data_IF_578603925842
#
_entry.id   IF_578603925842
#
_cell.length_a   1.000
_cell.length_b   1.000
_cell.length_c   1.000
_cell.angle_alpha   90.00
_cell.angle_beta   90.00
_cell.angle_gamma   90.00
#
_symmetry.space_group_name_H-M   'P 1'
#
loop_
_entity.id
_entity.type
_entity.pdbx_description
1 polymer ?
#
# COMPACT_ATOMS: atom_id res chain seq x y z
N UNK A 1 -28.97 -12.64 4.53
CA UNK A 1 -28.88 -12.12 6.06
C UNK A 1 -28.43 -11.24 6.56
N UNK A 2 -29.01 -10.20 7.01
CA UNK A 2 -28.75 -8.72 7.63
C UNK A 2 -27.31 -8.36 8.15
N UNK A 3 -27.05 -9.51 9.27
CA UNK A 3 -25.65 -9.66 10.30
C UNK A 3 -24.73 -9.67 9.25
N UNK A 4 -24.69 -11.29 8.37
CA UNK A 4 -23.53 -11.59 7.23
C UNK A 4 -23.04 -10.21 6.56
N UNK A 5 -24.08 -9.70 5.66
CA UNK A 5 -24.20 -7.89 4.67
C UNK A 5 -23.24 -7.36 5.65
N UNK A 6 -23.68 -6.50 6.81
CA UNK A 6 -22.86 -5.56 7.50
C UNK A 6 -21.33 -6.35 8.06
N UNK A 7 -21.21 -7.53 8.23
CA UNK A 7 -19.57 -7.80 8.48
C UNK A 7 -19.10 -7.60 7.58
N UNK A 8 -19.23 -8.01 6.30
CA UNK A 8 -18.41 -7.66 4.92
C UNK A 8 -18.60 -6.69 4.66
N UNK A 9 -19.16 -5.98 4.48
CA UNK A 9 -18.71 -4.36 4.68
C UNK A 9 -18.16 -3.82 5.59
N UNK A 10 -17.91 -4.26 6.43
CA UNK A 10 -17.34 -3.65 7.78
C UNK A 10 -15.59 -3.83 7.56
N UNK A 11 -15.51 -5.28 6.80
CA UNK A 11 -13.95 -5.85 6.23
C UNK A 11 -13.81 -4.96 5.08
N UNK A 12 -15.04 -4.58 3.99
CA UNK A 12 -14.08 -4.22 2.94
C UNK A 12 -14.07 -2.62 3.44
N UNK A 13 -14.68 -1.90 4.36
CA UNK A 13 -13.82 -0.39 5.15
C UNK A 13 -12.34 -0.69 5.81
N UNK A 14 -12.49 -1.81 6.33
CA UNK A 14 -11.15 -1.87 6.76
C UNK A 14 -10.09 -2.29 6.17
N UNK A 15 -10.00 -3.12 5.44
CA UNK A 15 -9.10 -3.17 3.99
C UNK A 15 -8.80 -1.87 3.35
N UNK A 16 -9.93 -1.31 3.03
CA UNK A 16 -10.36 0.29 2.28
C UNK A 16 -9.09 0.87 3.31
N UNK A 17 -9.22 0.99 4.18
CA UNK A 17 -8.59 1.85 5.75
C UNK A 17 -6.66 1.90 5.14
N UNK A 18 -6.66 -0.03 5.41
CA UNK A 18 -5.34 0.02 5.04
C UNK A 18 -4.62 -0.06 3.85
N UNK A 19 -5.05 -0.09 3.60
CA UNK A 19 -4.43 0.27 1.80
C UNK A 19 -4.22 1.69 1.69
N UNK A 20 -5.10 2.62 1.94
CA UNK A 20 -4.92 4.14 2.01
C UNK A 20 -4.37 4.16 2.47
N UNK A 21 -3.83 4.12 4.43
CA UNK A 21 -2.40 4.05 5.05
C UNK A 21 -1.63 3.83 4.63
N UNK A 22 -1.69 2.53 3.68
CA UNK A 22 -0.12 1.74 3.30
C UNK A 22 0.24 2.82 2.18
N UNK A 23 -0.58 3.02 1.27
CA UNK A 23 -0.07 4.16 0.55
C UNK A 23 0.30 5.61 0.57
N UNK A 24 0.04 5.84 1.48
CA UNK A 24 0.51 7.31 1.88
C UNK A 24 1.57 7.09 2.98
N UNK A 25 1.69 5.52 3.62
CA UNK A 25 3.66 5.47 4.22
C UNK A 25 4.53 5.28 3.02
N UNK A 26 4.01 4.47 1.93
CA UNK A 26 4.99 4.63 0.53
C UNK A 26 5.06 6.12 -0.30
N UNK A 27 4.17 7.11 -0.42
CA UNK A 27 4.29 8.34 -0.74
C UNK A 27 5.22 9.24 0.60
N UNK A 28 5.33 8.87 1.74
CA UNK A 28 5.89 9.43 2.90
C UNK A 28 7.55 8.99 2.65
N UNK A 29 7.40 7.97 2.51
CA UNK A 29 8.92 6.82 1.69
C UNK A 29 9.35 7.04 0.78
N UNK A 30 9.10 7.39 -0.62
CA UNK A 30 9.08 8.07 -1.55
C UNK A 30 9.97 9.44 -1.59
N UNK A 31 8.86 10.12 -0.59
CA UNK A 31 9.23 11.98 -0.45
C UNK A 31 10.64 11.97 0.25
N UNK A 32 10.93 10.90 1.19
CA UNK A 32 11.92 10.94 1.98
C UNK A 32 13.11 11.03 1.90
N UNK A 33 12.72 9.79 0.07
CA UNK A 33 14.10 9.45 -0.35
C UNK A 33 15.11 10.77 -1.14
N UNK A 34 14.03 11.54 -1.45
CA UNK A 34 14.55 13.02 -2.32
C UNK A 34 15.12 13.82 -1.47
N UNK A 35 14.59 13.63 -0.29
CA UNK A 35 15.01 14.82 0.79
C UNK A 35 16.52 14.58 1.88
N UNK A 36 16.52 13.55 1.53
CA UNK A 36 18.04 12.60 2.58
C UNK A 36 18.17 13.14 4.05
N UNK A 37 16.96 12.57 4.08
CA UNK A 37 16.98 12.68 5.80
C UNK A 37 17.47 12.13 6.80
N UNK A 38 17.96 12.33 8.25
CA UNK A 38 18.66 11.60 9.05
C UNK A 38 17.85 10.46 9.24
N UNK A 39 18.67 9.25 9.06
CA UNK A 39 18.61 7.81 8.88
C UNK A 39 18.17 7.77 10.91
N UNK A 40 18.84 8.61 11.41
CA UNK A 40 18.67 7.77 12.93
C UNK A 40 17.14 8.70 13.48
N UNK A 41 16.61 9.36 12.19
CA UNK A 41 15.50 9.48 12.89
C UNK A 41 14.18 7.98 13.22
N UNK A 42 13.67 8.23 14.44
CA UNK A 42 12.78 6.98 14.09
C UNK A 42 11.53 7.01 13.06
N UNK A 43 10.73 7.65 13.01
CA UNK A 43 9.73 7.98 11.76
C UNK A 43 10.88 7.63 10.44
N UNK A 44 11.95 8.16 10.53
CA UNK A 44 12.36 7.57 8.93
C UNK A 44 12.48 5.76 8.82
N UNK A 45 13.08 5.15 10.43
CA UNK A 45 13.45 4.14 10.57
C UNK A 45 11.63 3.27 10.26
N UNK A 46 10.95 3.49 10.43
CA UNK A 46 9.56 3.11 10.94
C UNK A 46 9.26 2.65 9.60
N UNK A 47 9.08 4.00 8.47
CA UNK A 47 8.64 3.75 7.49
C UNK A 47 9.47 2.84 6.26
N UNK A 48 10.82 2.68 6.37
CA UNK A 48 11.89 1.91 5.76
C UNK A 48 11.67 0.61 6.21
N UNK A 49 11.52 0.09 7.74
CA UNK A 49 10.83 -0.88 8.01
C UNK A 49 9.88 -2.00 7.64
N UNK A 50 8.66 -0.80 7.46
CA UNK A 50 7.90 -1.09 6.72
C UNK A 50 7.71 -1.19 5.48
N UNK A 51 8.08 -0.55 4.68
CA UNK A 51 8.09 -0.13 3.09
C UNK A 51 8.67 -1.44 2.72
N UNK A 52 10.17 -2.12 3.32
CA UNK A 52 10.93 -2.47 2.75
C UNK A 52 10.93 -3.99 2.13
N UNK A 53 10.21 -4.61 3.11
CA UNK A 53 9.75 -6.06 2.28
C UNK A 53 8.84 -6.16 1.24
N UNK A 54 8.08 -5.01 1.26
CA UNK A 54 7.65 -4.98 -0.73
C UNK A 54 8.44 -3.87 -1.77
N UNK A 55 9.41 -3.22 -0.83
CA UNK A 55 9.49 -2.22 -1.68
C UNK A 55 10.94 -2.79 -1.95
N UNK A 56 12.06 -3.73 -1.52
CA UNK A 56 13.05 -3.97 -1.71
C UNK A 56 12.87 -5.44 -2.80
N UNK A 57 12.16 -5.92 -3.29
CA UNK A 57 11.81 -7.26 -3.88
C UNK A 57 11.23 -6.58 -5.34
N UNK A 58 10.66 -5.80 -5.18
CA UNK A 58 10.17 -4.76 -7.05
C UNK A 58 11.19 -4.28 -7.17
N UNK A 59 12.27 -3.32 -5.81
CA UNK A 59 13.35 -2.65 -6.46
C UNK A 59 14.49 -3.53 -7.50
N UNK A 60 14.73 -4.87 -6.85
CA UNK A 60 15.42 -6.09 -7.26
C UNK A 60 15.47 -6.22 -9.16
N UNK A 61 14.02 -6.42 -9.29
CA UNK A 61 13.14 -7.08 -10.42
C UNK A 61 12.92 -5.11 -11.55
N UNK A 62 12.76 -4.77 -10.79
CA UNK A 62 13.21 -3.15 -12.27
C UNK A 62 14.92 -2.53 -12.42
N UNK A 63 14.57 -2.50 -13.87
CA UNK A 63 16.00 -2.58 -14.90
C UNK A 63 16.19 -0.99 -14.45
N UNK A 64 15.34 -0.33 -13.85
CA UNK A 64 15.75 1.06 -13.27
C UNK A 64 16.60 1.22 -12.23
N UNK A 65 16.65 0.54 -11.46
CA UNK A 65 17.60 0.41 -10.27
C UNK A 65 19.42 0.80 -10.53
N UNK A 66 19.19 -0.13 -11.79
CA UNK A 66 20.61 -0.12 -12.30
C UNK A 66 21.34 1.48 -13.02
N UNK A 67 19.53 2.11 -13.23
CA UNK A 67 20.45 3.53 -13.66
C UNK A 67 20.28 4.86 -12.95
N UNK A 68 20.25 4.47 -11.19
CA UNK A 68 20.41 5.36 -10.65
C UNK A 68 19.17 5.70 -10.01
N UNK A 69 18.38 5.50 -10.83
CA UNK A 69 16.61 6.07 -10.21
C UNK A 69 15.84 5.02 -9.73
N UNK A 70 15.78 4.93 -8.59
CA UNK A 70 14.61 4.18 -7.43
C UNK A 70 12.77 4.15 -8.02
N UNK A 71 11.92 3.29 -9.16
CA UNK A 71 11.05 4.01 -9.62
C UNK A 71 10.22 2.60 -8.45
N UNK A 72 10.37 1.88 -7.74
CA UNK A 72 10.16 1.38 -6.83
C UNK A 72 8.65 1.73 -6.06
N UNK A 73 8.94 2.67 -5.58
CA UNK A 73 7.77 2.89 -5.11
C UNK A 73 6.69 3.35 -5.80
N UNK A 74 6.46 4.00 -6.94
CA UNK A 74 5.85 4.04 -8.42
C UNK A 74 5.01 2.80 -8.43
N UNK A 75 5.70 1.59 -8.81
CA UNK A 75 5.18 0.71 -9.31
C UNK A 75 4.45 0.03 -7.99
N UNK A 76 5.31 -0.05 -6.45
CA UNK A 76 4.20 -0.21 -5.36
C UNK A 76 2.90 0.59 -5.40
N UNK A 77 3.14 1.63 -5.48
CA UNK A 77 1.63 2.67 -5.55
C UNK A 77 0.76 2.08 -6.25
N UNK A 78 0.59 1.97 -7.75
CA UNK A 78 -0.27 1.17 -8.66
C UNK A 78 -0.63 -0.06 -8.25
N UNK A 79 0.27 -0.83 -7.75
CA UNK A 79 0.11 -2.16 -7.15
C UNK A 79 -1.28 -1.73 -5.68
N UNK A 80 -0.92 -1.28 -5.15
CA UNK A 80 -1.72 -1.04 -3.92
C UNK A 80 -3.17 0.12 -4.51
N UNK A 81 -2.99 0.73 -5.14
CA UNK A 81 -4.29 1.27 -5.80
C UNK A 81 -4.99 0.39 -6.25
N UNK A 82 -4.28 -0.63 -7.28
CA UNK A 82 -5.05 -1.87 -8.01
C UNK A 82 -5.65 -2.36 -6.99
N UNK A 83 -5.39 -3.05 -6.00
CA UNK A 83 -5.69 -3.66 -5.10
C UNK A 83 -6.90 -3.11 -4.31
N UNK A 84 -6.97 -2.03 -3.94
CA UNK A 84 -7.92 -1.32 -3.47
C UNK A 84 -9.15 -1.33 -4.28
N UNK A 85 -8.90 -0.83 -5.24
CA UNK A 85 -10.10 -0.99 -6.80
C UNK A 85 -10.47 -1.98 -7.21
N UNK A 86 -9.87 -2.92 -6.69
CA UNK A 86 -9.96 -4.19 -7.09
C UNK A 86 -10.88 -5.36 -5.57
N UNK A 87 -10.04 -4.79 -4.94
CA UNK A 87 -10.88 -6.15 -3.41
C UNK A 87 -11.73 -5.45 -3.12
N UNK A 88 -11.76 -3.82 -2.69
CA UNK A 88 -12.81 -2.97 -1.86
C UNK A 88 -14.32 -3.48 -2.68
N UNK A 89 -14.44 -3.01 -4.03
CA UNK A 89 -15.37 -3.71 -4.74
C UNK A 89 -16.21 -4.92 -4.53
N UNK A 90 -15.06 -5.77 -5.28
CA UNK A 90 -15.55 -7.32 -4.98
C UNK A 90 -15.97 -8.01 -3.78
N UNK A 91 -15.59 -7.01 -2.32
CA UNK A 91 -15.94 -7.23 -1.10
C UNK A 91 -17.81 -6.94 -1.12
N UNK A 92 -17.72 -5.85 -1.27
CA UNK A 92 -18.74 -4.67 -1.54
C UNK A 92 -20.25 -5.66 -2.26
N UNK A 93 -19.52 -6.37 -3.56
CA UNK A 93 -20.58 -6.70 -4.20
C UNK A 93 -21.00 -8.30 -3.80
N UNK A 94 -19.64 -9.14 -2.94
CA UNK A 94 -20.27 -9.93 -2.26
C UNK A 94 -20.84 -9.58 -1.21
N UNK A 95 -21.10 -9.13 -0.59
CA UNK A 95 -21.90 -8.65 0.89
C UNK A 95 -23.42 -8.00 0.18
N UNK A 96 -23.50 -7.19 -1.21
CA UNK A 96 -24.84 -6.84 -1.49
C UNK A 96 -25.26 -8.43 -2.15
N UNK A 97 -24.42 -9.76 -2.40
CA UNK A 97 -24.73 -10.81 -3.04
C UNK A 97 -26.17 -11.91 -1.70
N UNK A 98 -25.24 -11.51 -0.38
CA UNK A 98 -26.07 -12.27 0.58
C UNK A 98 -26.50 -11.32 1.50
N UNK A 99 -26.99 -10.59 0.88
CA UNK A 99 -27.66 -9.93 2.07
C UNK A 99 -29.37 -9.66 1.59
#
# INVERSE_FOLDING_TARGET
MFVGNYFLIAVGNLVNLVLTAYMWIIIARAVLSWVNPDPFNPIVRFLYRITEPVLRPVRQRLPTYQMGLDLSPMVVLLGVYFLQQFLVPVIYRIASAIG
#
